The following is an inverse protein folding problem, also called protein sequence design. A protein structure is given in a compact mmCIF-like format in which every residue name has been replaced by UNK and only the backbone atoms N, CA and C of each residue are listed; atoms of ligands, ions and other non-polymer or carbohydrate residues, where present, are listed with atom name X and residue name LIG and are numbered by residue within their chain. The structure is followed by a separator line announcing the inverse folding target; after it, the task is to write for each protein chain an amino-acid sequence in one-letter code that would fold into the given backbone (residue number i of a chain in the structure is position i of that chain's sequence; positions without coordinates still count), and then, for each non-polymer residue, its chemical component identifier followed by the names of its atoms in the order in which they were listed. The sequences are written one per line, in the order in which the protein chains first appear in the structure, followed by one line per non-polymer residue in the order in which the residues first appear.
data_IF_497569749725
#
_entry.id   IF_497569749725
#
_cell.length_a   1.000
_cell.length_b   1.000
_cell.length_c   1.000
_cell.angle_alpha   90.00
_cell.angle_beta   90.00
_cell.angle_gamma   90.00
#
_symmetry.space_group_name_H-M   'P 1'
#
loop_
_entity.id
_entity.type
_entity.pdbx_description
1 polymer ?
#
# COMPACT_ATOMS: atom_id res chain seq x y z
N UNK A 1 18.93 15.19 -23.67
CA UNK A 1 19.13 14.09 -22.90
C UNK A 1 17.43 13.34 -21.47
N UNK A 2 16.44 13.05 -22.33
CA UNK A 2 15.90 12.58 -21.70
C UNK A 2 15.44 11.22 -22.32
N UNK A 3 15.49 10.74 -23.10
CA UNK A 3 14.98 9.24 -23.73
C UNK A 3 15.79 8.36 -22.88
N UNK A 4 17.47 8.40 -23.05
CA UNK A 4 18.22 7.31 -22.71
C UNK A 4 17.75 7.20 -20.97
N UNK A 5 17.25 8.03 -19.96
CA UNK A 5 17.11 7.62 -18.65
C UNK A 5 15.25 6.66 -18.63
N UNK A 6 14.64 6.87 -19.64
CA UNK A 6 13.28 6.65 -19.91
C UNK A 6 13.81 5.17 -20.24
N UNK A 7 14.18 4.84 -21.43
CA UNK A 7 14.35 3.14 -22.11
C UNK A 7 14.84 2.67 -20.92
N UNK A 8 15.90 2.56 -20.27
CA UNK A 8 16.68 2.01 -19.30
C UNK A 8 15.54 2.19 -18.35
N UNK A 9 14.59 2.72 -17.83
CA UNK A 9 13.67 2.44 -16.44
C UNK A 9 12.53 1.02 -17.48
N UNK A 10 12.14 1.44 -18.64
CA UNK A 10 11.24 0.62 -18.87
C UNK A 10 12.06 -1.03 -19.08
N UNK A 11 13.26 -0.93 -19.35
CA UNK A 11 14.07 -2.11 -18.98
C UNK A 11 14.06 -2.99 -18.21
N UNK A 12 14.03 -2.00 -16.73
CA UNK A 12 13.73 -2.48 -14.95
C UNK A 12 12.38 -2.69 -14.85
N UNK A 13 11.24 -1.89 -15.58
CA UNK A 13 10.14 -2.57 -15.01
C UNK A 13 9.57 -3.74 -16.38
N UNK A 14 10.61 -4.25 -17.28
CA UNK A 14 10.41 -5.73 -17.83
C UNK A 14 11.01 -6.78 -17.12
N UNK A 15 12.00 -6.59 -16.67
CA UNK A 15 12.53 -7.46 -15.79
C UNK A 15 11.85 -7.65 -14.12
N UNK A 16 10.90 -6.52 -14.00
CA UNK A 16 10.32 -6.48 -12.69
C UNK A 16 9.34 -7.41 -12.79
N UNK A 17 8.42 -7.04 -14.60
CA UNK A 17 7.65 -8.21 -14.31
C UNK A 17 7.73 -9.32 -15.03
N UNK A 18 9.06 -9.76 -15.26
CA UNK A 18 9.41 -11.12 -15.68
C UNK A 18 9.87 -11.86 -14.66
N UNK A 19 10.25 -10.69 -13.30
CA UNK A 19 11.12 -11.81 -12.28
C UNK A 19 10.44 -11.66 -10.69
N UNK A 20 9.33 -10.72 -11.04
CA UNK A 20 8.79 -10.20 -10.21
C UNK A 20 9.74 -9.73 -8.85
N UNK A 21 10.91 -9.37 -8.75
CA UNK A 21 12.08 -8.98 -8.06
C UNK A 21 12.84 -7.67 -9.26
N UNK A 22 13.70 -7.00 -8.10
CA UNK A 22 14.97 -5.94 -8.81
C UNK A 22 16.00 -5.77 -7.78
N UNK A 23 17.13 -5.54 -7.96
CA UNK A 23 18.41 -5.72 -6.89
C UNK A 23 18.20 -4.48 -6.58
N UNK A 24 18.55 -3.82 -5.60
CA UNK A 24 18.45 -2.67 -4.64
C UNK A 24 18.82 -1.44 -5.67
N UNK A 25 19.91 -1.46 -6.11
CA UNK A 25 20.77 -0.59 -7.30
C UNK A 25 19.28 -0.28 -8.17
N UNK A 26 18.76 -1.32 -8.89
CA UNK A 26 18.14 -0.90 -9.76
C UNK A 26 16.28 -0.36 -9.33
N UNK A 27 16.05 -0.92 -8.20
CA UNK A 27 15.05 -0.08 -7.55
C UNK A 27 15.22 0.97 -7.47
N UNK A 28 16.48 1.71 -6.69
CA UNK A 28 16.46 2.91 -6.86
C UNK A 28 16.88 3.54 -8.12
N UNK A 29 17.24 3.15 -8.67
CA UNK A 29 17.59 3.84 -10.31
C UNK A 29 15.80 4.07 -10.74
N UNK A 30 15.13 3.01 -10.63
CA UNK A 30 13.61 3.17 -10.79
C UNK A 30 12.63 4.26 -10.38
N UNK A 31 12.86 4.29 -8.96
CA UNK A 31 12.34 5.14 -8.16
C UNK A 31 12.99 6.89 -8.71
N UNK A 32 14.53 6.74 -8.37
CA UNK A 32 14.66 8.41 -8.88
C UNK A 32 14.62 8.59 -10.19
N UNK A 33 14.14 7.90 -11.20
CA UNK A 33 14.08 8.24 -12.44
C UNK A 33 13.02 8.49 -12.93
N UNK A 34 11.75 8.65 -11.70
CA UNK A 34 10.26 8.70 -12.10
C UNK A 34 10.14 10.21 -12.68
N UNK A 35 9.02 10.27 -14.03
CA UNK A 35 8.76 10.77 -14.39
C UNK A 35 7.06 10.44 -14.71
N UNK A 36 5.84 11.65 -15.08
CA UNK A 36 4.84 10.96 -15.29
C UNK A 36 4.78 10.38 -16.50
N UNK A 37 5.54 10.15 -17.57
CA UNK A 37 5.12 9.14 -18.73
C UNK A 37 5.91 7.77 -18.09
N UNK A 38 6.86 7.67 -17.46
CA UNK A 38 7.43 6.64 -16.57
C UNK A 38 6.02 6.01 -15.93
N UNK A 39 5.37 7.14 -14.95
CA UNK A 39 4.56 6.40 -14.19
C UNK A 39 3.37 6.00 -14.90
N UNK A 40 2.76 6.92 -16.03
CA UNK A 40 1.67 6.13 -17.24
C UNK A 40 2.14 4.48 -17.58
N UNK A 41 3.29 4.49 -18.03
CA UNK A 41 3.80 3.15 -18.31
C UNK A 41 4.06 1.85 -17.54
N UNK A 42 4.28 2.10 -16.05
CA UNK A 42 4.41 1.47 -14.85
C UNK A 42 2.76 1.22 -14.31
N UNK A 43 1.92 1.99 -14.17
CA UNK A 43 0.16 2.10 -14.31
C UNK A 43 -0.31 1.00 -14.94
N UNK A 44 -0.03 1.10 -16.38
CA UNK A 44 -0.44 0.28 -17.65
C UNK A 44 -0.29 -1.19 -17.62
N UNK A 45 0.86 -1.08 -17.12
CA UNK A 45 1.81 -2.94 -17.37
C UNK A 45 1.24 -3.41 -15.69
N UNK A 46 1.03 -2.78 -14.35
CA UNK A 46 0.65 -3.02 -13.31
C UNK A 46 -1.38 -3.01 -13.84
N UNK A 47 -2.20 -2.14 -14.32
CA UNK A 47 -3.03 -2.89 -14.42
C UNK A 47 -3.63 -3.73 -15.41
N UNK A 48 -2.43 -4.34 -16.76
CA UNK A 48 -2.19 -5.71 -17.33
C UNK A 48 -1.98 -7.03 -16.35
N UNK A 49 -1.07 -6.90 -15.75
CA UNK A 49 -0.89 -7.94 -14.56
C UNK A 49 -2.14 -8.65 -13.42
N UNK A 50 -2.76 -6.93 -12.57
CA UNK A 50 -3.65 -6.94 -11.72
C UNK A 50 -5.10 -7.15 -12.72
N UNK A 51 -5.18 -7.33 -13.92
CA UNK A 51 -6.51 -7.52 -14.41
C UNK A 51 -6.06 -9.44 -14.62
N UNK A 52 -5.37 -9.44 -16.04
CA UNK A 52 -4.76 -10.86 -15.88
C UNK A 52 -5.07 -11.92 -14.41
N UNK A 53 -5.00 -11.44 -13.46
CA UNK A 53 -5.22 -11.96 -11.81
C UNK A 53 -6.47 -12.12 -11.39
N UNK A 54 -6.66 -10.91 -11.26
CA UNK A 54 -8.12 -10.39 -10.62
C UNK A 54 -9.17 -10.00 -11.32
N UNK A 55 -8.84 -9.99 -12.69
CA UNK A 55 -10.20 -9.31 -13.30
C UNK A 55 -10.40 -7.96 -13.46
N UNK A 56 -11.89 -7.74 -13.38
CA UNK A 56 -12.30 -6.72 -12.89
C UNK A 56 -12.39 -6.17 -11.22
N UNK A 57 -12.34 -7.75 -10.12
CA UNK A 57 -13.36 -7.77 -9.17
C UNK A 57 -12.54 -7.09 -8.57
N UNK A 58 -13.47 -6.44 -7.72
CA UNK A 58 -13.13 -5.21 -6.05
C UNK A 58 -13.40 -6.15 -4.85
N UNK A 59 -12.70 -6.44 -3.79
CA UNK A 59 -13.32 -6.91 -3.00
C UNK A 59 -12.97 -6.29 -1.90
N UNK A 60 -14.08 -5.75 -1.11
CA UNK A 60 -14.72 -5.55 0.33
C UNK A 60 -14.11 -5.88 1.26
N UNK A 61 -13.63 -5.08 2.22
CA UNK A 61 -13.50 -5.65 3.47
C UNK A 61 -13.34 -4.79 4.60
N UNK A 62 -14.04 -5.38 5.10
CA UNK A 62 -14.63 -4.24 6.37
C UNK A 62 -13.16 -4.68 7.34
N UNK A 63 -13.08 -3.66 8.48
CA UNK A 63 -11.69 -3.71 9.09
C UNK A 63 -12.88 -3.40 10.76
N UNK A 64 -12.48 -3.88 11.95
CA UNK A 64 -12.92 -3.33 13.26
C UNK A 64 -11.58 -2.94 13.88
N UNK A 65 -11.47 -1.85 14.47
CA UNK A 65 -10.21 -1.53 14.88
C UNK A 65 -10.93 -1.61 16.48
N UNK A 66 -10.20 -2.90 17.14
CA UNK A 66 -11.09 -3.12 19.04
C UNK A 66 -10.62 -2.29 19.81
N UNK A 67 -9.47 -1.86 19.30
CA UNK A 67 -8.64 -0.88 20.58
C UNK A 67 -7.91 -0.10 20.12
N UNK A 68 -7.70 0.55 20.57
CA UNK A 68 -7.02 2.03 20.22
C UNK A 68 -5.46 1.96 21.31
N UNK A 69 -5.46 1.65 22.35
CA UNK A 69 -4.29 1.29 23.19
C UNK A 69 -2.93 0.64 22.63
N UNK A 70 -2.02 1.30 22.79
CA UNK A 70 -0.65 0.67 22.07
C UNK A 70 0.37 1.30 23.43
N UNK A 71 1.17 -0.53 23.47
CA UNK A 71 2.34 0.33 24.47
C UNK A 71 3.69 0.58 23.59
N UNK A 72 3.63 0.93 22.15
CA UNK A 72 4.50 0.96 21.46
C UNK A 72 4.40 2.90 21.05
N UNK A 73 5.48 4.02 21.40
CA UNK A 73 5.36 5.65 20.93
C UNK A 73 6.06 5.88 19.96
N UNK A 74 5.36 5.23 18.37
CA UNK A 74 5.90 5.62 17.26
C UNK A 74 5.59 6.92 16.94
N UNK A 75 7.12 7.49 16.54
CA UNK A 75 6.47 9.13 15.76
C UNK A 75 5.13 9.34 15.13
N UNK A 76 5.30 8.97 14.67
CA UNK A 76 4.00 9.05 13.05
C UNK A 76 2.38 8.65 13.50
N UNK A 77 2.77 7.87 14.66
CA UNK A 77 1.43 7.11 14.88
C UNK A 77 0.08 8.31 16.43
N UNK A 78 -0.74 8.49 15.67
CA UNK A 78 -1.97 9.44 16.59
C UNK A 78 -2.42 8.76 17.66
N UNK A 79 -1.92 7.30 17.52
CA UNK A 79 -2.76 6.45 18.86
C UNK A 79 -1.29 5.97 19.50
N UNK A 80 0.01 6.33 19.85
CA UNK A 80 1.08 6.10 20.70
C UNK A 80 0.88 6.35 21.64
N UNK A 81 1.78 5.24 22.68
CA UNK A 81 1.42 5.64 24.37
C UNK A 81 1.69 7.04 24.56
N UNK A 82 2.20 7.97 24.37
CA UNK A 82 2.76 9.11 24.65
C UNK A 82 1.54 10.05 24.27
N UNK A 83 0.79 9.91 23.42
CA UNK A 83 -0.62 11.01 23.46
C UNK A 83 -1.41 10.52 24.42
N UNK A 84 -1.64 11.32 25.70
CA UNK A 84 -1.97 11.87 26.60
C UNK A 84 -3.48 12.26 25.98
N UNK A 85 -3.78 12.77 24.78
CA UNK A 85 -5.44 13.66 24.19
C UNK A 85 -5.67 12.55 23.49
N UNK A 86 -5.21 11.40 23.54
CA UNK A 86 -6.26 10.54 22.99
C UNK A 86 -7.14 9.82 23.79
N UNK A 87 -8.83 9.50 23.28
CA UNK A 87 -9.21 9.24 24.08
C UNK A 87 -9.09 7.34 23.99
N UNK A 88 -9.02 6.75 24.82
CA UNK A 88 -8.42 5.18 25.30
C UNK A 88 -10.01 4.50 24.93
N UNK A 89 -10.39 3.45 24.20
CA UNK A 89 -11.24 2.41 24.24
C UNK A 89 -10.64 0.85 23.74
N UNK A 90 -11.29 0.12 24.38
CA UNK A 90 -11.31 -1.42 24.31
C UNK A 90 -12.62 -1.89 23.54
N UNK A 91 -12.82 -2.80 22.95
CA UNK A 91 -14.18 -3.27 22.75
C UNK A 91 -14.03 -4.67 23.24
N UNK A 92 -16.00 -4.66 23.70
CA UNK A 92 -16.33 -6.08 24.53
C UNK A 92 -16.31 -6.49 23.29
N UNK A 93 -16.17 -8.15 23.57
CA UNK A 93 -17.16 -9.43 22.44
C UNK A 93 -17.81 -8.70 21.90
N UNK A 94 -18.90 -8.51 22.08
CA UNK A 94 -20.44 -7.85 22.16
C UNK A 94 -20.22 -7.37 21.32
N UNK A 95 -19.83 -6.26 21.38
CA UNK A 95 -19.29 -4.37 20.58
C UNK A 95 -18.89 -5.15 19.54
N UNK A 96 -17.64 -5.67 19.47
CA UNK A 96 -16.75 -6.52 17.95
C UNK A 96 -17.96 -7.43 17.43
N UNK A 97 -18.58 -8.10 17.84
CA UNK A 97 -19.60 -8.96 17.19
C UNK A 97 -20.80 -8.11 16.61
N UNK A 98 -21.15 -7.75 17.26
CA UNK A 98 -22.11 -6.44 16.65
C UNK A 98 -21.99 -5.66 15.88
N UNK A 99 -20.47 -5.08 15.61
CA UNK A 99 -19.72 -3.78 14.86
C UNK A 99 -19.60 -4.78 13.70
N UNK A 100 -19.14 -6.48 13.50
CA UNK A 100 -19.01 -7.16 12.78
C UNK A 100 -20.59 -7.57 11.77
N UNK A 101 -21.72 -7.73 12.45
CA UNK A 101 -22.75 -7.84 11.84
C UNK A 101 -23.38 -6.53 11.04
N UNK A 102 -23.30 -5.25 11.84
CA UNK A 102 -24.10 -4.25 11.16
C UNK A 102 -23.31 -3.37 10.38
N UNK A 103 -21.43 -3.92 10.23
CA UNK A 103 -20.90 -3.13 9.39
C UNK A 103 -20.53 -1.65 9.44
N UNK A 104 -20.03 -1.20 11.03
CA UNK A 104 -20.39 0.08 11.61
C UNK A 104 -18.74 1.14 10.87
N UNK A 105 -19.92 1.57 10.05
CA UNK A 105 -19.28 2.66 9.18
C UNK A 105 -20.31 3.68 8.34
#
# INVERSE_FOLDING_TARGET
MMGASFEKCCELLSQLEAEHALPRESWQELICGHTPELQAEAASRAMAVRRRYYGNRVFLRGLVEFTNFCKNNCYYCGIRAGNTNAQRYRLTENEILDSADHGNG
#
